data_IF_845311417576
#
_entry.id   IF_845311417576
#
_cell.length_a   1.000
_cell.length_b   1.000
_cell.length_c   1.000
_cell.angle_alpha   90.00
_cell.angle_beta   90.00
_cell.angle_gamma   90.00
#
_symmetry.space_group_name_H-M   'P 1'
#
loop_
_entity.id
_entity.type
_entity.pdbx_description
1 polymer ?
#
# COMPACT_ATOMS: atom_id res chain seq x y z
N UNK A 1 -16.31 -10.95 -3.42
CA UNK A 1 -16.61 -9.20 -4.68
C UNK A 1 -14.79 -9.35 -4.69
N UNK A 2 -15.54 -8.96 -6.33
CA UNK A 2 -13.81 -8.19 -6.59
C UNK A 2 -13.28 -7.01 -5.95
N UNK A 3 -14.45 -6.15 -5.42
CA UNK A 3 -13.93 -5.19 -4.63
C UNK A 3 -13.29 -5.44 -3.17
N UNK A 4 -13.59 -6.52 -2.50
CA UNK A 4 -12.86 -6.96 -1.40
C UNK A 4 -11.58 -7.41 -1.70
N UNK A 5 -11.73 -8.03 -2.62
CA UNK A 5 -10.26 -8.45 -3.08
C UNK A 5 -8.88 -7.26 -3.71
N UNK A 6 -10.08 -6.16 -4.04
CA UNK A 6 -9.25 -5.09 -4.60
C UNK A 6 -8.59 -4.40 -3.31
N UNK A 7 -9.96 -4.30 -2.38
CA UNK A 7 -8.90 -4.03 -0.52
C UNK A 7 -8.36 -4.95 0.50
N UNK A 8 -8.32 -5.63 -0.21
CA UNK A 8 -7.30 -6.80 0.60
C UNK A 8 -5.74 -6.60 0.01
N UNK A 9 -6.00 -6.52 -1.65
CA UNK A 9 -4.54 -6.25 -2.18
C UNK A 9 -3.86 -4.95 -2.04
N UNK A 10 -4.74 -4.27 -1.45
CA UNK A 10 -4.10 -2.40 -1.49
C UNK A 10 -3.83 -2.45 -0.01
N UNK A 11 -4.59 -3.61 1.04
CA UNK A 11 -3.66 -3.30 2.49
C UNK A 11 -2.63 -4.13 2.67
N UNK A 12 -2.78 -5.18 1.56
CA UNK A 12 -1.14 -6.23 2.00
C UNK A 12 -0.31 -5.46 0.92
N UNK A 13 -0.69 -4.43 -0.05
CA UNK A 13 0.80 -3.50 -0.37
C UNK A 13 0.83 -2.12 0.28
N UNK A 14 0.23 -1.78 1.15
CA UNK A 14 0.67 -0.74 2.09
C UNK A 14 1.25 -1.64 3.28
N UNK A 15 0.82 -2.86 3.71
CA UNK A 15 1.73 -3.59 4.59
C UNK A 15 3.30 -3.83 4.39
N UNK A 16 3.41 -4.14 2.96
CA UNK A 16 4.89 -4.52 2.64
C UNK A 16 5.56 -3.02 2.76
N UNK A 17 4.81 -1.61 1.89
CA UNK A 17 5.71 -0.68 1.74
C UNK A 17 5.83 -0.19 3.34
N UNK A 18 5.38 -0.27 4.05
CA UNK A 18 5.52 0.10 5.43
C UNK A 18 6.87 -0.64 6.31
N UNK A 19 6.47 -2.05 5.87
CA UNK A 19 7.77 -2.33 6.40
C UNK A 19 9.25 -2.60 5.57
N UNK A 20 9.11 -2.16 4.73
CA UNK A 20 10.31 -1.49 4.03
C UNK A 20 11.10 -0.08 4.46
N UNK A 21 9.94 0.02 4.93
CA UNK A 21 10.27 1.86 5.23
C UNK A 21 10.63 1.38 6.87
N UNK A 22 10.28 0.47 7.73
CA UNK A 22 10.78 0.22 8.50
C UNK A 22 12.18 -0.27 9.34
N UNK A 23 12.28 -1.24 8.20
CA UNK A 23 13.99 -1.81 8.23
C UNK A 23 14.06 -1.99 6.68
N UNK A 24 14.52 -0.65 6.39
CA UNK A 24 15.64 -0.61 4.84
C UNK A 24 16.78 -1.41 4.59
N UNK A 25 16.58 -2.72 4.13
CA UNK A 25 17.50 -3.16 3.95
C UNK A 25 18.54 -2.73 2.77
N UNK A 26 19.83 -3.06 2.91
CA UNK A 26 20.88 -2.62 1.46
C UNK A 26 20.02 -2.16 0.27
N UNK A 27 20.23 -1.14 0.12
CA UNK A 27 19.76 -0.88 -1.68
C UNK A 27 18.41 -0.69 -1.84
N UNK A 28 17.40 -0.76 -0.73
CA UNK A 28 15.85 -0.36 -0.51
C UNK A 28 16.03 1.28 -1.14
N UNK A 29 15.28 1.49 -1.99
CA UNK A 29 14.66 2.89 -2.73
C UNK A 29 13.39 2.82 -1.56
N UNK A 30 13.71 3.68 -0.63
CA UNK A 30 13.10 4.27 0.10
C UNK A 30 11.39 5.23 -0.15
N UNK A 31 12.35 6.10 -1.69
CA UNK A 31 11.35 7.19 -2.29
C UNK A 31 9.70 6.10 -3.10
N UNK A 32 10.56 5.03 -3.72
CA UNK A 32 9.48 4.03 -4.68
C UNK A 32 8.75 3.17 -3.09
N UNK A 33 9.54 2.88 -1.93
CA UNK A 33 8.21 2.43 -0.87
C UNK A 33 7.01 3.52 -0.63
N UNK A 34 7.54 4.80 -0.23
CA UNK A 34 6.69 5.76 -0.12
C UNK A 34 5.93 6.21 -1.18
N UNK A 35 5.94 6.03 -2.25
CA UNK A 35 5.40 5.83 -3.94
C UNK A 35 4.23 4.97 -3.66
N UNK A 36 5.06 3.94 -3.12
CA UNK A 36 3.83 2.53 -3.05
C UNK A 36 3.27 2.24 -1.83
N UNK A 37 3.03 3.14 -0.85
CA UNK A 37 2.60 3.05 0.43
C UNK A 37 1.24 4.64 -0.15
N UNK A 38 1.71 5.32 -0.90
CA UNK A 38 0.78 6.63 -1.21
C UNK A 38 -0.49 6.17 -2.25
N UNK A 39 -0.49 5.09 -2.83
CA UNK A 39 -0.74 4.53 -3.77
C UNK A 39 -2.02 3.54 -3.31
N UNK A 40 -1.39 2.57 -2.63
CA UNK A 40 -2.03 1.81 -1.39
C UNK A 40 -2.71 2.52 -0.87
N UNK A 41 -3.09 3.08 -0.04
CA UNK A 41 -3.85 4.63 0.79
C UNK A 41 -4.78 5.52 -0.11
N UNK A 42 -4.28 5.36 -1.22
CA UNK A 42 -5.49 5.98 -2.25
C UNK A 42 -6.36 5.47 -2.84
N UNK A 43 -6.39 3.98 -2.77
CA UNK A 43 -7.20 2.59 -3.06
C UNK A 43 -8.23 2.32 -1.88
N UNK A 44 -7.39 2.36 -1.09
CA UNK A 44 -8.25 2.03 0.71
C UNK A 44 -9.21 3.36 0.43
N UNK A 45 -8.75 4.42 0.21
CA UNK A 45 -9.95 5.75 0.41
C UNK A 45 -11.22 6.08 -0.31
N UNK A 46 -10.46 5.56 -1.64
CA UNK A 46 -11.21 5.65 -3.18
C UNK A 46 -12.37 4.57 -2.31
N UNK A 47 -12.03 3.18 -2.01
CA UNK A 47 -13.03 2.17 -1.69
C UNK A 47 -14.15 2.24 -0.48
N UNK A 48 -13.19 3.39 0.38
CA UNK A 48 -14.54 4.07 1.58
C UNK A 48 -15.76 4.94 0.79
N UNK A 49 -15.13 5.64 0.08
CA UNK A 49 -16.00 6.24 -0.96
C UNK A 49 -16.49 5.74 -1.61
N UNK A 50 -16.85 4.85 -1.97
CA UNK A 50 -17.44 4.10 -3.15
C UNK A 50 -18.43 3.28 -2.36
N UNK A 51 -18.89 3.40 -1.19
CA UNK A 51 -19.66 2.91 -0.43
C UNK A 51 -20.69 3.70 0.22
#
# INVERSE_FOLDING_TARGET
>A
NAEEIDLDRAQEALRRAEQRMLNPAPGVDVARALNAAARARARLEAAKHLR
#
